data_IF_748541903664
#
_entry.id   IF_748541903664
#
_cell.length_a   1.000
_cell.length_b   1.000
_cell.length_c   1.000
_cell.angle_alpha   90.00
_cell.angle_beta   90.00
_cell.angle_gamma   90.00
#
_symmetry.space_group_name_H-M   'P 1'
#
loop_
_entity.id
_entity.type
_entity.pdbx_description
1 polymer ?
#
# COMPACT_ATOMS: atom_id res chain seq x y z
N UNK A 1 14.22 49.93 -0.60
CA UNK A 1 13.17 48.75 0.20
C UNK A 1 13.47 47.10 -0.97
N UNK A 2 14.30 46.51 -0.90
CA UNK A 2 15.58 45.94 -0.66
C UNK A 2 15.38 45.20 0.51
N UNK A 3 15.36 43.53 0.97
CA UNK A 3 16.67 42.78 0.01
C UNK A 3 16.28 41.47 -0.14
N UNK A 4 17.37 41.26 -0.77
CA UNK A 4 17.10 39.34 -1.10
C UNK A 4 17.91 38.60 0.03
N UNK A 5 17.30 37.03 0.16
CA UNK A 5 18.36 36.22 1.19
C UNK A 5 17.21 34.53 1.36
N UNK A 6 17.54 33.60 0.10
CA UNK A 6 18.81 33.24 -0.02
C UNK A 6 19.15 31.88 1.25
N UNK A 7 18.63 30.85 0.84
CA UNK A 7 19.17 29.12 0.92
C UNK A 7 20.06 28.79 2.24
N UNK A 8 19.09 28.40 3.38
CA UNK A 8 20.57 27.40 3.56
C UNK A 8 19.51 25.75 4.60
N UNK A 9 20.46 24.83 3.80
CA UNK A 9 19.98 23.20 4.52
C UNK A 9 21.37 23.73 5.79
N UNK A 10 20.99 22.45 6.71
CA UNK A 10 22.25 21.46 6.90
C UNK A 10 21.99 20.21 7.71
N UNK A 11 22.42 19.35 6.89
CA UNK A 11 23.04 18.38 7.70
C UNK A 11 24.53 18.24 8.38
N UNK A 12 24.30 17.92 9.62
CA UNK A 12 26.06 17.41 10.46
C UNK A 12 25.83 16.60 11.86
N UNK A 13 26.17 15.60 11.88
CA UNK A 13 26.23 14.46 12.90
C UNK A 13 27.22 15.65 13.57
N UNK A 14 27.06 15.33 14.86
CA UNK A 14 27.76 15.73 15.74
C UNK A 14 29.12 14.94 15.99
N UNK A 15 30.37 14.64 15.72
CA UNK A 15 31.51 13.63 16.39
C UNK A 15 31.64 14.70 17.45
N UNK A 16 31.83 13.41 18.30
CA UNK A 16 32.96 13.90 19.81
C UNK A 16 34.02 13.46 19.63
N UNK A 17 35.50 13.83 19.77
CA UNK A 17 36.90 13.65 19.71
C UNK A 17 36.93 13.70 21.66
N UNK A 18 37.91 12.60 21.54
CA UNK A 18 38.67 12.39 22.45
C UNK A 18 39.01 13.68 23.42
N UNK A 19 38.96 13.43 24.76
CA UNK A 19 40.21 13.90 25.91
C UNK A 19 40.90 12.94 26.82
N UNK A 20 42.19 12.30 26.52
CA UNK A 20 42.98 11.47 27.73
C UNK A 20 43.44 12.59 28.18
N UNK A 21 43.45 12.27 29.95
CA UNK A 21 44.34 12.66 30.50
C UNK A 21 45.47 11.36 31.44
N UNK A 22 46.71 11.84 30.94
CA UNK A 22 47.81 11.17 31.70
C UNK A 22 47.72 11.35 33.31
N UNK A 23 47.90 10.49 34.57
CA UNK A 23 48.64 10.97 35.54
C UNK A 23 49.38 10.03 35.89
N UNK A 24 50.93 10.43 35.77
CA UNK A 24 51.93 9.31 36.63
C UNK A 24 52.66 9.53 37.63
N UNK A 25 52.31 8.83 38.41
CA UNK A 25 53.05 9.02 39.76
C UNK A 25 53.89 7.66 40.78
N UNK A 26 55.18 7.22 40.68
CA UNK A 26 56.01 6.47 40.82
C UNK A 26 56.17 6.11 42.25
N UNK A 27 57.30 4.76 42.24
CA UNK A 27 57.87 4.52 43.87
C UNK A 27 56.85 3.50 44.70
N UNK A 28 57.14 2.41 45.23
CA UNK A 28 58.70 1.87 45.22
C UNK A 28 58.88 0.19 45.15
N UNK A 29 59.72 -0.44 45.05
CA UNK A 29 59.80 -2.22 44.80
C UNK A 29 60.36 -2.75 46.11
N UNK A 30 60.14 -3.79 46.60
CA UNK A 30 60.76 -5.06 45.75
C UNK A 30 60.59 -6.45 46.79
N UNK A 31 60.84 -7.82 46.44
CA UNK A 31 60.46 -8.54 45.34
C UNK A 31 60.16 -9.97 45.70
N UNK A 32 60.63 -10.92 44.71
CA UNK A 32 59.94 -12.39 44.63
C UNK A 32 58.61 -13.05 44.67
N UNK A 33 58.07 -13.93 43.58
CA UNK A 33 59.13 -14.80 43.28
C UNK A 33 58.10 -15.05 41.11
N UNK A 34 58.62 -16.27 40.95
CA UNK A 34 58.39 -16.05 39.64
C UNK A 34 57.36 -17.25 38.75
N UNK A 35 57.22 -16.94 37.22
CA UNK A 35 57.19 -17.65 36.12
C UNK A 35 55.70 -17.76 35.15
N UNK A 36 55.42 -18.06 34.26
CA UNK A 36 54.46 -18.65 33.47
C UNK A 36 53.52 -17.83 33.12
N UNK A 37 53.83 -17.53 31.85
CA UNK A 37 52.61 -16.52 31.50
C UNK A 37 51.26 -17.70 30.53
N UNK A 38 50.23 -16.35 30.47
CA UNK A 38 49.54 -16.92 29.89
C UNK A 38 48.88 -15.25 29.58
N UNK A 39 49.10 -14.53 28.60
CA UNK A 39 48.49 -13.56 28.29
C UNK A 39 47.41 -13.91 27.31
N UNK A 40 46.38 -14.31 27.81
CA UNK A 40 45.14 -14.80 26.86
C UNK A 40 44.78 -13.37 25.76
N UNK A 41 45.30 -13.24 25.04
CA UNK A 41 44.58 -12.62 23.98
C UNK A 41 43.28 -12.67 23.79
N UNK A 42 41.99 -11.43 24.02
CA UNK A 42 40.90 -11.49 23.98
C UNK A 42 40.79 -12.42 22.03
N UNK A 43 40.04 -13.58 22.56
CA UNK A 43 39.56 -14.44 20.76
C UNK A 43 38.69 -13.45 20.50
N UNK A 44 38.95 -12.59 19.26
CA UNK A 44 38.06 -11.80 18.24
C UNK A 44 36.86 -12.32 18.21
N UNK A 45 35.64 -12.53 18.91
CA UNK A 45 34.70 -13.45 19.01
C UNK A 45 34.41 -13.08 17.46
N UNK A 46 33.85 -14.01 16.40
CA UNK A 46 33.69 -13.97 15.01
C UNK A 46 32.54 -12.92 14.79
N UNK A 47 32.09 -13.03 14.05
CA UNK A 47 30.73 -12.16 14.02
C UNK A 47 29.58 -13.34 14.37
N UNK A 48 28.46 -12.24 15.02
CA UNK A 48 27.40 -13.14 15.93
C UNK A 48 26.70 -13.66 14.35
N UNK A 49 26.64 -15.21 14.48
CA UNK A 49 25.44 -16.11 13.77
C UNK A 49 24.86 -15.34 12.72
N UNK A 50 24.18 -15.09 11.71
CA UNK A 50 23.54 -15.04 11.22
C UNK A 50 22.19 -15.45 11.46
N UNK A 51 21.11 -14.53 11.70
CA UNK A 51 19.71 -15.20 12.11
C UNK A 51 19.55 -16.60 11.48
N UNK A 52 18.81 -17.40 12.01
CA UNK A 52 17.64 -18.28 11.53
C UNK A 52 16.26 -17.96 10.96
N UNK A 53 15.99 -18.31 9.53
CA UNK A 53 15.10 -17.41 9.49
C UNK A 53 13.56 -19.10 9.10
N UNK A 54 12.31 -18.74 9.69
CA UNK A 54 11.57 -19.49 10.23
C UNK A 54 10.36 -19.52 9.42
N UNK A 55 9.51 -20.22 8.39
CA UNK A 55 8.69 -20.21 7.29
C UNK A 55 8.98 -20.69 6.24
N UNK A 56 7.87 -21.18 5.38
CA UNK A 56 7.89 -20.77 3.79
C UNK A 56 8.38 -19.77 3.20
N UNK A 57 9.28 -19.51 2.49
CA UNK A 57 8.97 -18.01 1.78
C UNK A 57 7.47 -17.95 0.77
N UNK A 58 7.18 -16.91 0.43
CA UNK A 58 6.01 -17.21 -0.80
C UNK A 58 7.39 -16.87 -1.84
N UNK A 59 6.35 -16.75 -3.60
CA UNK A 59 7.26 -16.99 -4.57
C UNK A 59 7.68 -15.55 -5.15
N UNK A 60 6.88 -14.66 -5.28
CA UNK A 60 7.08 -13.36 -5.46
C UNK A 60 7.74 -12.47 -4.62
N UNK A 61 8.96 -11.99 -5.12
CA UNK A 61 9.62 -10.92 -3.81
C UNK A 61 9.49 -9.76 -4.36
N UNK A 62 9.00 -8.77 -3.60
CA UNK A 62 9.01 -7.04 -3.87
C UNK A 62 9.97 -6.41 -3.42
N UNK A 63 10.29 -5.84 -4.21
CA UNK A 63 11.54 -5.13 -4.13
C UNK A 63 11.51 -3.41 -4.68
N UNK A 64 10.47 -3.08 -4.32
CA UNK A 64 10.06 -1.72 -4.82
C UNK A 64 8.48 -1.60 -5.12
N UNK A 65 8.37 0.11 -5.22
CA UNK A 65 6.87 0.18 -5.80
C UNK A 65 6.54 0.14 -7.28
N UNK A 66 5.57 -0.17 -7.54
CA UNK A 66 5.24 -1.15 -9.08
C UNK A 66 4.81 0.37 -10.34
N UNK A 67 6.12 0.29 -10.73
CA UNK A 67 5.86 1.44 -12.05
C UNK A 67 4.84 1.36 -12.85
N UNK A 68 3.99 2.34 -13.06
CA UNK A 68 2.64 2.54 -13.90
C UNK A 68 1.28 1.81 -13.20
N UNK A 69 1.54 2.17 -12.05
CA UNK A 69 0.04 2.43 -11.51
C UNK A 69 -0.71 3.67 -11.89
N UNK A 70 -2.00 4.19 -12.04
CA UNK A 70 -2.26 5.52 -12.55
C UNK A 70 -2.10 6.17 -11.53
N UNK A 71 -1.96 7.36 -11.53
CA UNK A 71 -2.55 8.33 -10.64
C UNK A 71 -3.64 8.75 -10.87
N UNK A 72 -4.28 9.39 -9.98
CA UNK A 72 -5.14 10.25 -9.97
C UNK A 72 -5.87 11.34 -11.36
N UNK A 73 -4.81 11.93 -11.52
CA UNK A 73 -4.99 13.18 -12.71
C UNK A 73 -5.30 12.36 -13.68
N UNK A 74 -4.24 11.00 -13.97
CA UNK A 74 -4.11 9.97 -15.07
C UNK A 74 -5.85 8.95 -15.00
N UNK A 75 -6.40 9.06 -13.84
CA UNK A 75 -7.99 8.17 -13.69
C UNK A 75 -8.70 9.04 -14.47
N UNK A 76 -8.50 10.70 -14.24
CA UNK A 76 -9.73 11.23 -14.39
C UNK A 76 -9.71 12.12 -16.02
N UNK A 77 -8.25 12.14 -16.76
CA UNK A 77 -7.73 12.56 -18.35
C UNK A 77 -8.28 11.19 -18.64
N UNK A 78 -8.54 9.71 -17.95
CA UNK A 78 -8.79 8.53 -19.07
C UNK A 78 -10.52 8.57 -19.18
N UNK A 79 -11.30 9.67 -18.58
CA UNK A 79 -12.47 9.38 -18.53
C UNK A 79 -13.31 10.71 -19.46
N UNK A 80 -14.24 10.29 -19.72
CA UNK A 80 -15.14 11.39 -20.27
C UNK A 80 -15.27 12.66 -19.57
N UNK A 81 -15.22 13.88 -19.23
CA UNK A 81 -15.17 14.81 -18.20
C UNK A 81 -16.79 14.95 -18.02
N UNK A 82 -16.97 15.41 -16.42
CA UNK A 82 -17.87 15.30 -15.46
C UNK A 82 -19.09 16.33 -16.35
N UNK A 83 -19.84 15.81 -17.37
CA UNK A 83 -20.94 17.00 -17.55
C UNK A 83 -20.69 18.00 -17.91
N UNK A 84 -22.17 18.71 -18.95
CA UNK A 84 -22.11 20.38 -19.34
C UNK A 84 -23.58 20.75 -19.25
N UNK A 85 -23.33 21.77 -19.23
CA UNK A 85 -25.27 22.08 -19.20
C UNK A 85 -26.50 21.52 -20.61
N UNK A 86 -27.41 21.08 -19.12
CA UNK A 86 -28.57 20.15 -20.16
C UNK A 86 -28.00 18.85 -19.96
N UNK A 87 -26.92 17.87 -19.41
CA UNK A 87 -27.11 16.53 -19.52
C UNK A 87 -27.70 16.10 -18.47
N UNK A 88 -28.36 14.82 -19.08
CA UNK A 88 -29.58 14.35 -17.91
C UNK A 88 -28.62 13.61 -17.05
N UNK A 89 -29.37 13.53 -15.92
CA UNK A 89 -28.54 12.95 -14.31
C UNK A 89 -28.09 11.37 -14.41
N UNK A 90 -28.29 10.76 -15.28
CA UNK A 90 -27.92 9.01 -16.01
C UNK A 90 -26.59 9.64 -16.27
N UNK A 91 -26.36 10.49 -17.36
CA UNK A 91 -25.15 10.61 -18.13
C UNK A 91 -23.71 11.59 -17.51
N UNK A 92 -24.70 12.22 -16.42
CA UNK A 92 -23.23 12.66 -15.18
C UNK A 92 -23.22 12.09 -14.51
N UNK A 93 -23.45 10.78 -14.01
CA UNK A 93 -23.49 9.36 -13.37
C UNK A 93 -21.91 8.47 -14.10
N UNK A 94 -22.48 8.38 -15.36
CA UNK A 94 -22.45 6.90 -16.28
C UNK A 94 -20.50 7.47 -16.23
N UNK A 95 -19.75 8.73 -16.49
CA UNK A 95 -18.10 8.84 -16.36
C UNK A 95 -17.87 8.47 -14.77
N UNK A 96 -18.71 8.74 -13.93
CA UNK A 96 -18.16 8.73 -12.40
C UNK A 96 -17.78 7.44 -12.41
N UNK A 97 -18.44 6.53 -12.40
CA UNK A 97 -18.72 4.56 -12.47
C UNK A 97 -17.33 4.60 -13.13
N UNK A 98 -17.31 4.89 -14.69
CA UNK A 98 -15.57 4.59 -15.14
C UNK A 98 -14.62 5.26 -14.29
N UNK A 99 -14.63 6.36 -13.73
CA UNK A 99 -13.59 6.70 -13.23
C UNK A 99 -12.94 5.85 -11.83
N UNK A 100 -14.36 5.48 -11.41
CA UNK A 100 -13.92 4.57 -9.65
C UNK A 100 -13.87 2.98 -10.21
N UNK A 101 -13.88 2.79 -11.92
CA UNK A 101 -13.86 1.67 -12.35
C UNK A 101 -12.02 1.58 -12.62
N UNK A 102 -11.69 2.46 -12.92
CA UNK A 102 -10.08 2.92 -13.18
C UNK A 102 -9.30 2.85 -12.10
N UNK A 103 -10.14 3.85 -10.90
CA UNK A 103 -9.42 3.79 -9.57
C UNK A 103 -9.29 2.26 -8.81
N UNK A 104 -10.33 1.58 -8.98
CA UNK A 104 -10.04 0.20 -8.19
C UNK A 104 -9.23 -0.83 -8.70
N UNK A 105 -9.08 -0.55 -10.38
CA UNK A 105 -8.12 -1.24 -10.85
C UNK A 105 -6.77 -0.88 -10.51
N UNK A 106 -6.26 0.38 -10.90
CA UNK A 106 -5.43 1.29 -10.24
C UNK A 106 -4.12 1.01 -11.60
N UNK A 107 -4.89 0.72 -12.59
CA UNK A 107 -3.73 0.51 -13.80
C UNK A 107 -4.31 0.81 -14.60
N UNK A 108 -3.81 1.11 -16.20
CA UNK A 108 -4.54 1.49 -17.34
C UNK A 108 -4.80 0.40 -18.15
N UNK A 109 -6.08 0.41 -19.12
CA UNK A 109 -6.77 -0.92 -19.81
C UNK A 109 -8.13 -0.31 -20.10
N UNK A 110 -8.24 -0.87 -21.52
CA UNK A 110 -9.63 -0.51 -22.06
C UNK A 110 -10.66 -0.73 -21.03
N UNK A 111 -11.78 0.47 -21.01
CA UNK A 111 -12.37 0.79 -20.44
C UNK A 111 -13.87 0.95 -21.32
N UNK A 112 -15.28 0.83 -21.29
CA UNK A 112 -16.53 1.16 -21.80
C UNK A 112 -16.96 2.03 -21.20
N UNK A 113 -17.68 3.03 -22.23
CA UNK A 113 -19.17 3.50 -21.26
C UNK A 113 -19.20 2.56 -20.39
N UNK A 114 -19.99 3.22 -19.51
CA UNK A 114 -21.07 2.58 -18.12
C UNK A 114 -22.26 2.38 -19.06
N UNK A 115 -23.12 1.01 -18.49
CA UNK A 115 -24.69 1.18 -19.00
C UNK A 115 -25.65 0.76 -18.28
N UNK A 116 -27.04 1.56 -18.05
CA UNK A 116 -27.55 1.08 -16.30
C UNK A 116 -29.07 0.34 -16.93
N UNK A 117 -29.15 -0.30 -16.53
CA UNK A 117 -30.39 -1.19 -16.36
C UNK A 117 -31.73 -0.31 -16.78
N UNK A 118 -32.46 -0.85 -17.62
CA UNK A 118 -33.83 0.08 -18.57
C UNK A 118 -33.07 1.27 -19.34
N UNK A 119 -31.83 1.76 -19.39
CA UNK A 119 -30.98 2.65 -19.98
C UNK A 119 -31.04 4.07 -18.97
N UNK A 120 -31.65 4.22 -18.31
CA UNK A 120 -30.83 5.17 -17.00
C UNK A 120 -31.73 4.93 -15.56
N UNK A 121 -30.98 6.14 -14.90
CA UNK A 121 -31.19 5.78 -13.37
C UNK A 121 -32.65 6.10 -12.91
N UNK A 122 -33.35 5.24 -12.11
CA UNK A 122 -34.23 5.56 -11.55
C UNK A 122 -34.49 6.37 -10.46
N UNK A 123 -35.31 7.66 -10.51
CA UNK A 123 -35.04 8.68 -9.64
C UNK A 123 -36.51 8.61 -8.53
N UNK A 124 -35.97 8.29 -7.64
CA UNK A 124 -36.53 7.73 -6.68
C UNK A 124 -36.49 7.55 -5.07
N UNK A 125 -36.60 8.11 -3.95
CA UNK A 125 -36.36 7.55 -3.01
C UNK A 125 -35.35 6.30 -2.32
N UNK A 126 -34.68 5.95 -2.11
CA UNK A 126 -33.79 4.76 -2.01
C UNK A 126 -34.00 3.70 -3.15
N UNK A 127 -34.16 4.24 -4.38
CA UNK A 127 -34.25 3.03 -5.55
C UNK A 127 -32.49 3.11 -6.21
N UNK A 128 -32.33 1.78 -6.33
CA UNK A 128 -31.14 1.27 -6.34
C UNK A 128 -31.06 0.81 -8.14
N UNK A 129 -30.43 1.33 -8.92
CA UNK A 129 -29.86 1.31 -10.05
C UNK A 129 -28.60 0.65 -10.81
N UNK A 130 -28.85 -0.66 -10.87
CA UNK A 130 -27.62 -1.72 -11.52
C UNK A 130 -27.34 -0.52 -12.77
N UNK A 131 -26.32 -0.56 -12.66
CA UNK A 131 -25.16 -0.23 -14.54
C UNK A 131 -23.67 -0.80 -14.07
N UNK A 132 -23.28 -1.72 -15.27
CA UNK A 132 -22.33 -1.94 -15.75
C UNK A 132 -21.25 -1.39 -16.46
N UNK A 133 -20.01 -1.40 -15.88
CA UNK A 133 -18.72 -1.10 -16.43
C UNK A 133 -18.08 -1.94 -17.37
N UNK A 134 -17.51 -2.69 -18.30
CA UNK A 134 -16.40 -3.56 -19.11
C UNK A 134 -14.70 -2.88 -18.80
N UNK A 135 -14.21 -3.12 -17.38
CA UNK A 135 -12.86 -2.94 -17.52
C UNK A 135 -11.81 -4.22 -18.19
N UNK A 136 -11.14 -4.11 -18.99
CA UNK A 136 -10.26 -5.39 -19.43
C UNK A 136 -11.03 -6.36 -19.59
N UNK A 137 -12.43 -6.30 -20.35
CA UNK A 137 -12.72 -7.69 -20.14
C UNK A 137 -13.83 -8.05 -19.02
N UNK A 138 -13.40 -7.52 -17.59
CA UNK A 138 -14.39 -7.98 -16.82
C UNK A 138 -15.32 -6.94 -16.59
N UNK A 139 -16.75 -7.53 -16.14
CA UNK A 139 -17.89 -6.84 -15.78
C UNK A 139 -18.00 -6.56 -14.56
N UNK A 140 -18.24 -5.24 -14.28
CA UNK A 140 -17.85 -4.43 -12.80
C UNK A 140 -19.41 -3.27 -12.46
N UNK A 141 -20.49 -4.54 -12.04
CA UNK A 141 -21.70 -4.17 -11.48
C UNK A 141 -21.54 -3.06 -10.43
N UNK A 142 -22.38 -2.02 -10.68
CA UNK A 142 -22.16 -0.61 -9.59
C UNK A 142 -23.58 -0.90 -9.61
N UNK A 143 -24.45 -0.97 -8.29
CA UNK A 143 -25.32 -0.03 -7.75
C UNK A 143 -25.58 1.21 -7.53
N UNK A 144 -26.13 2.10 -8.17
CA UNK A 144 -26.50 3.32 -7.97
C UNK A 144 -27.64 3.68 -6.60
N UNK A 145 -27.59 4.27 -6.06
CA UNK A 145 -28.84 4.19 -5.10
C UNK A 145 -29.15 5.57 -4.50
N UNK A 146 -30.39 6.06 -4.71
CA UNK A 146 -30.81 7.46 -4.89
C UNK A 146 -30.91 7.80 -3.65
N UNK A 147 -30.62 8.71 -2.35
CA UNK A 147 -30.71 8.75 -1.13
C UNK A 147 -31.84 8.90 -0.78
N UNK A 148 -32.36 9.02 0.39
CA UNK A 148 -33.71 9.04 0.74
C UNK A 148 -34.65 10.44 1.19
N UNK A 149 -33.71 11.36 1.16
CA UNK A 149 -34.35 12.95 1.21
C UNK A 149 -34.67 13.12 -0.43
N UNK A 150 -34.22 12.50 -1.24
CA UNK A 150 -34.80 13.31 -3.14
C UNK A 150 -36.33 13.21 -3.13
N UNK A 151 -36.48 14.55 -3.81
CA UNK A 151 -37.94 14.91 -3.86
C UNK A 151 -37.79 15.13 -5.58
N UNK A 152 -38.85 14.86 -6.01
CA UNK A 152 -39.32 15.26 -7.84
C UNK A 152 -39.05 16.49 -8.13
N UNK A 153 -38.41 17.13 -8.68
CA UNK A 153 -38.07 17.91 -9.15
C UNK A 153 -36.38 19.12 -8.25
N UNK A 154 -36.35 18.05 -7.74
CA UNK A 154 -34.79 18.62 -6.77
C UNK A 154 -33.55 19.18 -7.84
N UNK A 155 -32.82 20.16 -8.05
CA UNK A 155 -32.07 20.37 -8.51
C UNK A 155 -30.33 19.96 -8.11
N UNK A 156 -30.54 19.49 -7.03
CA UNK A 156 -29.68 18.61 -6.97
C UNK A 156 -29.85 17.13 -6.49
N UNK A 157 -28.87 16.01 -7.18
CA UNK A 157 -29.55 14.75 -6.38
C UNK A 157 -28.56 13.91 -5.62
N UNK A 158 -28.93 13.65 -4.43
CA UNK A 158 -27.81 12.81 -3.64
C UNK A 158 -27.96 11.27 -4.24
N UNK A 159 -26.96 10.73 -3.89
CA UNK A 159 -27.01 9.43 -4.18
C UNK A 159 -25.89 8.59 -3.39
N UNK A 160 -25.55 7.35 -3.49
CA UNK A 160 -24.29 6.27 -3.59
C UNK A 160 -24.26 5.22 -4.24
N UNK A 161 -22.80 4.92 -4.72
CA UNK A 161 -22.55 4.21 -5.96
C UNK A 161 -21.68 3.06 -4.80
N UNK A 162 -22.49 2.07 -5.14
CA UNK A 162 -21.31 0.50 -4.56
C UNK A 162 -21.44 -0.43 -5.89
N UNK A 163 -19.85 -1.06 -5.62
CA UNK A 163 -19.49 -2.07 -6.74
C UNK A 163 -20.02 -3.53 -5.87
N UNK A 164 -20.63 -4.37 -6.85
CA UNK A 164 -21.12 -5.59 -6.31
C UNK A 164 -19.60 -6.78 -5.87
N UNK A 165 -18.62 -6.23 -6.37
CA UNK A 165 -17.22 -7.19 -6.22
C UNK A 165 -15.89 -6.03 -6.29
N UNK A 166 -14.91 -6.00 -6.07
CA UNK A 166 -13.84 -4.93 -5.81
C UNK A 166 -13.28 -6.03 -7.27
N UNK A 167 -12.54 -5.02 -8.15
CA UNK A 167 -11.47 -5.23 -8.81
C UNK A 167 -10.19 -5.34 -8.13
N UNK A 168 -9.54 -6.19 -8.48
CA UNK A 168 -7.99 -6.59 -7.79
C UNK A 168 -6.73 -6.95 -9.03
N UNK A 169 -5.86 -5.98 -8.74
CA UNK A 169 -4.55 -6.75 -9.64
C UNK A 169 -3.35 -6.91 -8.81
N UNK A 170 -2.94 -7.57 -9.37
CA UNK A 170 -1.49 -8.02 -8.99
C UNK A 170 -0.43 -6.93 -8.55
N UNK A 171 -0.82 -5.92 -9.37
CA UNK A 171 0.39 -4.58 -9.71
C UNK A 171 -0.02 -3.72 -8.31
N UNK A 172 -1.46 -3.55 -7.86
CA UNK A 172 -1.87 -2.55 -6.62
C UNK A 172 -1.51 -3.04 -5.50
N UNK A 173 -1.81 -4.39 -5.32
CA UNK A 173 -1.33 -5.13 -4.72
C UNK A 173 -0.24 -5.39 -3.99
N UNK A 174 0.52 -5.58 -4.82
CA UNK A 174 2.02 -5.76 -4.61
C UNK A 174 2.88 -4.50 -4.34
N UNK A 175 2.19 -3.02 -4.66
CA UNK A 175 2.26 -1.77 -4.52
C UNK A 175 2.19 -1.33 -3.13
N UNK A 176 0.83 -1.84 -2.67
CA UNK A 176 0.23 -1.83 -1.37
C UNK A 176 1.29 -2.20 -0.35
N UNK A 177 1.39 -3.61 -0.58
CA UNK A 177 2.28 -4.55 0.00
C UNK A 177 3.78 -3.98 0.40
N UNK A 178 4.05 -3.48 -0.84
CA UNK A 178 5.24 -2.69 -1.02
C UNK A 178 5.43 -1.79 0.51
N UNK A 179 4.85 -0.75 0.06
CA UNK A 179 4.24 0.93 1.12
C UNK A 179 4.28 0.38 2.54
N UNK A 180 3.40 -0.68 2.48
CA UNK A 180 2.68 -1.04 3.90
C UNK A 180 3.84 -1.76 4.82
N UNK A 181 5.13 -2.42 4.14
CA UNK A 181 5.60 -3.49 4.62
C UNK A 181 7.01 -2.50 4.61
N UNK A 182 7.65 -1.82 3.88
CA UNK A 182 9.10 -1.56 3.98
C UNK A 182 9.87 -0.53 4.95
N UNK A 183 8.83 0.18 5.87
CA UNK A 183 9.71 0.95 6.95
C UNK A 183 9.65 -0.35 8.09
N UNK A 184 8.61 -1.75 8.26
CA UNK A 184 8.85 -2.62 9.44
C UNK A 184 9.58 -4.22 8.69
N UNK A 185 9.94 -4.07 7.11
CA UNK A 185 10.81 -5.48 6.88
C UNK A 185 11.59 -5.00 5.53
N UNK A 186 12.89 -5.86 5.82
CA UNK A 186 14.26 -5.64 4.55
C UNK A 186 13.22 -6.56 3.57
N UNK A 187 12.31 -7.21 3.95
CA UNK A 187 12.14 -8.41 3.02
C UNK A 187 10.22 -8.72 2.65
N UNK A 188 9.92 -8.50 1.70
CA UNK A 188 8.73 -8.66 1.30
C UNK A 188 8.27 -9.56 0.37
N UNK A 189 7.57 -10.13 0.24
CA UNK A 189 6.99 -11.20 -0.57
C UNK A 189 5.73 -11.62 -0.39
N UNK A 190 5.39 -12.18 -1.93
CA UNK A 190 3.74 -12.59 -2.05
C UNK A 190 3.14 -13.46 -2.71
N UNK A 191 2.14 -14.01 -2.84
CA UNK A 191 1.56 -15.03 -3.82
C UNK A 191 1.88 -14.54 -5.22
N UNK A 192 2.10 -15.57 -6.11
CA UNK A 192 1.62 -15.32 -7.32
C UNK A 192 0.17 -15.10 -7.56
N UNK A 193 0.13 -13.78 -7.86
CA UNK A 193 -1.46 -13.18 -8.13
C UNK A 193 -2.14 -13.38 -9.40
N UNK A 194 -2.88 -13.48 -9.67
CA UNK A 194 -3.58 -13.19 -11.26
C UNK A 194 -3.44 -11.67 -10.90
N UNK A 195 -3.13 -11.84 -12.74
CA UNK A 195 -2.60 -10.19 -13.53
C UNK A 195 -4.15 -9.16 -12.92
N UNK A 196 -5.61 -9.66 -12.77
CA UNK A 196 -6.33 -9.21 -12.88
C UNK A 196 -7.97 -9.87 -12.14
N UNK A 197 -8.26 -9.63 -11.09
CA UNK A 197 -9.96 -10.43 -11.25
C UNK A 197 -10.77 -9.44 -10.11
N UNK A 198 -11.80 -9.96 -9.91
CA UNK A 198 -13.22 -9.74 -9.05
C UNK A 198 -12.98 -10.45 -7.86
N UNK A 199 -12.98 -10.02 -6.83
CA UNK A 199 -13.12 -10.10 -5.07
C UNK A 199 -14.28 -10.21 -5.17
N UNK A 200 -14.70 -11.03 -3.97
CA UNK A 200 -16.38 -10.82 -3.23
C UNK A 200 -15.65 -9.93 -2.12
N UNK A 201 -16.78 -9.12 -1.40
CA UNK A 201 -16.91 -8.13 0.01
C UNK A 201 -16.99 -9.45 0.57
N UNK A 202 -16.72 -9.02 1.86
CA UNK A 202 -17.00 -9.59 2.93
C UNK A 202 -15.92 -11.17 3.00
N UNK A 203 -14.83 -11.08 2.22
CA UNK A 203 -14.29 -12.73 1.95
C UNK A 203 -12.90 -11.77 1.54
N UNK A 204 -12.31 -13.55 2.01
CA UNK A 204 -10.75 -13.60 1.50
C UNK A 204 -11.03 -13.83 -0.16
N UNK A 205 -9.57 -13.61 -0.58
CA UNK A 205 -8.93 -13.77 -2.04
C UNK A 205 -8.64 -15.12 -1.94
N UNK A 206 -8.11 -15.75 -0.69
CA UNK A 206 -7.08 -17.00 -1.01
C UNK A 206 -5.68 -16.73 -1.13
N UNK A 207 -5.40 -15.35 -1.35
CA UNK A 207 -3.88 -14.94 -1.30
C UNK A 207 -3.65 -14.36 -0.28
N UNK A 208 -2.27 -14.29 -0.07
CA UNK A 208 -1.37 -13.50 1.25
C UNK A 208 -0.07 -12.95 0.55
N UNK A 209 0.27 -11.98 1.33
CA UNK A 209 1.38 -11.35 0.97
C UNK A 209 2.17 -11.68 2.86
N UNK A 210 3.49 -11.64 2.53
CA UNK A 210 4.21 -11.57 3.27
C UNK A 210 5.89 -11.04 4.10
N UNK A 211 5.63 -10.76 4.93
CA UNK A 211 7.19 -9.73 5.63
C UNK A 211 7.82 -10.67 6.48
N UNK A 212 9.04 -10.15 6.57
CA UNK A 212 10.64 -11.28 7.70
C UNK A 212 10.74 -10.69 8.53
N UNK A 213 9.67 -10.84 9.74
CA UNK A 213 9.95 -10.14 11.21
C UNK A 213 10.94 -10.51 11.70
N UNK A 214 12.06 -9.67 12.89
CA UNK A 214 12.55 -10.56 13.62
C UNK A 214 11.85 -10.58 14.87
N UNK A 215 12.07 -12.01 15.26
CA UNK A 215 11.82 -12.60 16.22
C UNK A 215 12.79 -12.52 17.74
N UNK A 216 14.46 -12.85 17.59
CA UNK A 216 15.46 -12.61 17.88
C UNK A 216 16.39 -12.14 17.80
N UNK A 217 17.18 -12.45 18.28
CA UNK A 217 18.90 -11.93 17.62
C UNK A 217 19.59 -12.85 17.18
N UNK A 218 18.78 -14.01 17.15
CA UNK A 218 18.89 -15.38 16.10
C UNK A 218 18.16 -16.33 15.58
N UNK A 219 16.70 -15.47 15.34
CA UNK A 219 15.55 -16.14 14.69
C UNK A 219 14.46 -15.07 14.13
N UNK A 220 14.76 -14.91 12.64
CA UNK A 220 13.64 -14.16 12.46
C UNK A 220 12.29 -15.26 11.27
N UNK A 221 11.17 -14.43 11.32
CA UNK A 221 9.79 -15.59 10.60
C UNK A 221 9.46 -14.84 9.89
N UNK A 222 9.06 -15.61 8.95
CA UNK A 222 7.84 -14.86 7.73
C UNK A 222 6.47 -14.66 8.75
N UNK A 223 5.67 -13.96 8.77
CA UNK A 223 4.59 -13.53 8.70
C UNK A 223 3.64 -13.55 8.04
N UNK A 224 2.69 -13.66 7.70
CA UNK A 224 1.44 -14.11 6.71
C UNK A 224 0.66 -13.26 7.03
N UNK A 225 0.09 -12.89 5.76
CA UNK A 225 -0.51 -11.80 6.01
C UNK A 225 -2.14 -11.75 4.97
N UNK A 226 -3.24 -12.16 5.65
CA UNK A 226 -4.17 -12.60 4.28
C UNK A 226 -4.62 -11.30 3.71
N UNK A 227 -5.01 -11.44 2.02
CA UNK A 227 -5.28 -10.44 1.38
C UNK A 227 -6.93 -10.43 1.16
N UNK A 228 -7.38 -9.55 2.05
CA UNK A 228 -9.46 -9.76 2.29
C UNK A 228 -9.97 -8.58 1.61
N UNK A 229 -11.02 -8.64 1.36
CA UNK A 229 -12.27 -7.23 0.43
C UNK A 229 -13.11 -7.40 2.00
N UNK A 230 -13.18 -6.19 2.62
CA UNK A 230 -13.84 -5.59 3.46
C UNK A 230 -15.90 -5.72 3.16
N UNK A 231 -16.54 -5.53 4.03
CA UNK A 231 -17.97 -4.67 3.20
C UNK A 231 -18.01 -3.27 2.34
N UNK A 232 -16.96 -2.97 3.06
CA UNK A 232 -17.29 -1.33 2.45
C UNK A 232 -16.65 -1.48 1.32
N UNK A 233 -15.55 -2.72 0.46
CA UNK A 233 -15.30 -2.88 -0.49
C UNK A 233 -13.82 -2.88 -0.61
N UNK A 234 -13.45 -1.94 0.18
CA UNK A 234 -11.51 -1.68 0.43
C UNK A 234 -10.85 -3.17 0.90
N UNK A 235 -9.63 -3.43 -0.13
CA UNK A 235 -9.09 -4.64 0.14
C UNK A 235 -7.63 -3.79 1.52
N UNK A 236 -7.87 -5.07 2.51
CA UNK A 236 -7.33 -5.38 3.59
C UNK A 236 -5.91 -6.71 3.73
N UNK A 237 -5.04 -6.61 3.84
CA UNK A 237 -3.84 -7.09 4.74
C UNK A 237 -4.05 -7.63 6.07
N UNK A 238 -4.60 -8.64 6.83
CA UNK A 238 -4.64 -9.00 8.02
C UNK A 238 -5.67 -10.43 8.17
#
# INVERSE_FOLDING_TARGET
MDTLGAMASPSAFLRVLLGVVVVAAASACDPSTPDAGATTSPATAGPPPSPVVVGRERPVKITGPQAGLLTQEQIEAAVPGKSGPGVSFTEQVLPELQEKTLDMGGVPGKITAATCAGGKIKLAPMAGTWCTVVFRGLRVDWNVVIEPDYRPGDGVIHYTVHPRKRILTAKLLYDHAWRYYEDMSDEVRCDKLPEIWLAEKGKSTGYSCQYLRTVSNTERRWVDEEIFVRDDGEFRFG
#
